data_IF_572487640781
#
_entry.id   IF_572487640781
#
_cell.length_a   1.000
_cell.length_b   1.000
_cell.length_c   1.000
_cell.angle_alpha   90.00
_cell.angle_beta   90.00
_cell.angle_gamma   90.00
#
_symmetry.space_group_name_H-M   'P 1'
#
loop_
_entity.id
_entity.type
_entity.pdbx_description
1 polymer ?
#
# COMPACT_ATOMS: atom_id res chain seq x y z
N UNK A 1 14.55 -2.38 3.18
CA UNK A 1 14.73 -3.63 2.96
C UNK A 1 13.41 -3.98 4.63
N UNK A 2 13.26 -5.38 4.77
CA UNK A 2 12.88 -5.90 5.85
C UNK A 2 12.52 -5.21 7.34
N UNK A 3 13.60 -4.29 7.44
CA UNK A 3 13.19 -3.21 8.64
C UNK A 3 12.03 -2.25 8.25
N UNK A 4 11.07 -2.04 7.03
CA UNK A 4 10.17 -1.53 6.77
C UNK A 4 9.31 -2.45 7.47
N UNK A 5 9.02 -3.64 6.75
CA UNK A 5 7.82 -5.17 7.46
C UNK A 5 8.50 -5.58 8.67
N UNK A 6 9.06 -5.51 9.57
CA UNK A 6 9.55 -6.16 10.28
C UNK A 6 9.33 -4.85 11.71
N UNK A 7 9.83 -3.90 11.27
CA UNK A 7 10.06 -3.06 12.09
C UNK A 7 8.20 -2.50 12.80
N UNK A 8 7.47 -2.44 11.71
CA UNK A 8 5.65 -2.37 12.39
C UNK A 8 5.49 -3.94 13.05
N UNK A 9 5.97 -4.77 12.48
CA UNK A 9 5.41 -6.14 13.03
C UNK A 9 6.01 -6.69 14.65
N UNK A 10 7.18 -6.05 14.30
CA UNK A 10 7.75 -6.11 15.66
C UNK A 10 7.36 -5.32 16.94
N UNK A 11 6.97 -3.77 16.41
CA UNK A 11 6.18 -3.18 17.54
C UNK A 11 5.08 -3.49 17.53
N UNK A 12 4.55 -3.74 16.76
CA UNK A 12 2.85 -4.33 16.82
C UNK A 12 3.31 -5.71 18.24
N UNK A 13 3.77 -6.50 17.37
CA UNK A 13 3.81 -7.54 18.35
C UNK A 13 4.24 -7.58 20.04
N UNK A 14 5.16 -6.57 19.71
CA UNK A 14 5.85 -6.34 21.68
C UNK A 14 4.59 -5.15 22.42
N UNK A 15 3.77 -4.27 21.02
CA UNK A 15 2.38 -3.55 21.98
C UNK A 15 1.36 -4.41 22.25
N UNK A 16 1.32 -5.76 21.55
CA UNK A 16 0.55 -6.58 21.72
C UNK A 16 0.82 -7.51 23.07
N UNK A 17 2.07 -7.72 23.30
CA UNK A 17 2.80 -8.59 24.72
C UNK A 17 2.59 -7.67 25.61
N UNK A 18 2.99 -6.45 25.97
CA UNK A 18 3.26 -5.53 26.48
C UNK A 18 2.26 -4.50 27.05
N UNK A 19 1.01 -4.33 26.30
CA UNK A 19 -0.29 -3.59 26.43
C UNK A 19 0.05 -2.57 26.28
N UNK A 20 1.42 -2.09 26.02
CA UNK A 20 1.18 -0.38 24.88
C UNK A 20 0.20 0.08 24.57
N UNK A 21 0.12 1.47 24.80
CA UNK A 21 -0.99 1.84 24.31
C UNK A 21 -0.34 2.47 22.99
N UNK A 22 -1.63 3.19 22.14
CA UNK A 22 -1.52 3.24 20.65
C UNK A 22 -0.54 4.64 20.78
N UNK A 23 0.70 4.64 19.75
CA UNK A 23 1.76 6.00 19.79
C UNK A 23 0.58 7.31 19.61
N UNK A 24 0.72 8.63 19.79
CA UNK A 24 0.64 9.83 19.87
C UNK A 24 0.77 9.85 18.42
N UNK A 25 1.55 9.73 17.91
CA UNK A 25 2.25 10.03 16.37
C UNK A 25 0.64 9.22 15.79
N UNK A 26 0.77 8.01 15.62
CA UNK A 26 -0.68 7.24 15.26
C UNK A 26 -2.11 8.10 14.88
N UNK A 27 -2.36 8.32 16.75
CA UNK A 27 -3.68 9.25 16.89
C UNK A 27 -3.57 10.89 15.79
N UNK A 28 -2.20 11.54 16.30
CA UNK A 28 -2.13 12.56 15.45
C UNK A 28 -2.27 12.55 13.74
N UNK A 29 -1.94 11.33 12.91
CA UNK A 29 -2.31 10.86 11.76
C UNK A 29 -3.10 11.04 11.04
N UNK A 30 -4.76 9.90 12.28
CA UNK A 30 -5.51 9.58 12.15
C UNK A 30 -6.35 11.20 12.09
N UNK A 31 -6.16 11.57 12.93
CA UNK A 31 -6.80 12.87 13.74
C UNK A 31 -6.74 14.17 12.05
N UNK A 32 -5.64 14.22 11.53
CA UNK A 32 -4.94 14.66 10.35
C UNK A 32 -5.95 14.09 9.57
N UNK A 33 -5.97 13.09 8.99
CA UNK A 33 -6.99 12.73 8.19
C UNK A 33 -8.59 12.64 8.19
N UNK A 34 -8.74 13.45 9.44
CA UNK A 34 -10.18 13.43 9.46
C UNK A 34 -11.13 12.56 10.06
N UNK A 35 -10.37 11.90 10.99
CA UNK A 35 -11.38 10.41 12.14
C UNK A 35 -11.95 10.90 12.89
N UNK A 36 -13.22 10.48 12.64
CA UNK A 36 -14.18 11.14 13.94
C UNK A 36 -13.67 10.68 14.86
N UNK A 37 -14.05 10.78 16.55
CA UNK A 37 -13.17 10.48 17.79
C UNK A 37 -14.31 8.94 18.36
N UNK A 38 -14.76 8.55 16.86
CA UNK A 38 -15.22 6.86 17.84
C UNK A 38 -13.97 6.48 17.01
N UNK A 39 -13.67 6.70 16.27
CA UNK A 39 -12.95 5.84 15.07
C UNK A 39 -11.18 5.84 15.87
N UNK A 40 -10.97 7.23 16.53
CA UNK A 40 -9.96 7.10 16.73
C UNK A 40 -9.92 6.21 18.31
N UNK A 41 -11.26 6.18 19.08
CA UNK A 41 -11.02 5.35 19.93
C UNK A 41 -10.69 4.22 19.64
N UNK A 42 -11.66 3.45 18.13
CA UNK A 42 -11.73 2.17 18.12
C UNK A 42 -9.71 1.51 17.61
N UNK A 43 -9.12 2.81 16.86
CA UNK A 43 -7.70 2.36 16.63
C UNK A 43 -6.95 2.26 17.57
N UNK A 44 -7.05 2.96 19.16
CA UNK A 44 -6.83 3.09 20.47
C UNK A 44 -6.78 1.61 21.27
N UNK A 45 -8.15 0.97 20.69
CA UNK A 45 -8.31 0.11 21.49
C UNK A 45 -8.05 -0.96 20.39
N UNK A 46 -7.78 -1.10 19.48
CA UNK A 46 -6.99 -2.15 18.55
C UNK A 46 -5.96 -2.27 17.98
N UNK A 47 -5.17 -1.29 18.62
CA UNK A 47 -3.21 -0.98 18.52
C UNK A 47 -2.83 -2.09 19.13
N UNK A 48 -2.16 -2.65 18.07
CA UNK A 48 -1.01 -4.43 19.02
C UNK A 48 -2.08 -5.63 18.29
N UNK A 49 -3.66 -5.36 18.26
CA UNK A 49 -3.83 -6.48 17.97
C UNK A 49 -3.95 -7.59 16.55
N UNK A 50 -3.40 -7.17 15.91
CA UNK A 50 -2.76 -7.71 14.70
C UNK A 50 -1.46 -8.31 14.90
N UNK A 51 -0.40 -8.13 15.76
CA UNK A 51 0.76 -9.14 16.33
C UNK A 51 -0.25 -10.49 16.66
N UNK A 52 -1.43 -10.73 17.46
CA UNK A 52 -1.81 -11.66 17.72
C UNK A 52 -2.07 -12.90 16.67
N UNK A 53 -2.15 -12.61 15.41
CA UNK A 53 -2.40 -13.27 14.25
C UNK A 53 -1.18 -13.50 13.71
N UNK A 54 -0.21 -13.30 13.67
CA UNK A 54 1.48 -13.09 13.63
C UNK A 54 2.28 -14.34 14.46
N UNK A 55 2.81 -15.64 13.48
CA UNK A 55 3.73 -15.95 14.17
C UNK A 55 5.29 -15.07 14.56
N UNK A 56 5.82 -15.32 15.69
CA UNK A 56 7.21 -15.18 15.87
C UNK A 56 7.75 -14.97 14.49
N UNK A 57 8.66 -14.07 14.22
CA UNK A 57 9.42 -13.65 13.17
C UNK A 57 10.67 -14.55 13.89
N UNK A 58 11.76 -14.94 12.71
CA UNK A 58 12.84 -15.79 13.47
C UNK A 58 13.97 -14.87 14.07
N UNK A 59 14.80 -15.18 14.45
CA UNK A 59 15.83 -14.27 15.07
C UNK A 59 17.27 -14.14 14.28
N UNK A 60 16.72 -15.27 13.06
CA UNK A 60 18.56 -14.65 12.10
C UNK A 60 17.37 -14.93 10.60
N UNK A 61 17.86 -14.35 9.43
CA UNK A 61 17.45 -14.43 8.35
C UNK A 61 18.68 -13.89 7.33
N UNK A 62 18.60 -14.43 6.12
CA UNK A 62 19.29 -14.47 4.67
C UNK A 62 18.61 -13.41 4.06
N UNK A 63 19.17 -11.98 4.10
CA UNK A 63 18.80 -10.93 3.00
C UNK A 63 19.06 -11.40 1.64
N UNK A 64 18.13 -11.06 0.94
CA UNK A 64 17.30 -11.16 -0.98
C UNK A 64 17.64 -10.18 -1.32
N UNK A 65 18.22 -10.27 -2.52
CA UNK A 65 18.24 -8.43 -3.15
C UNK A 65 17.51 -8.26 -4.80
N UNK A 66 16.90 -7.37 -4.93
CA UNK A 66 16.92 -7.19 -6.43
C UNK A 66 17.79 -8.05 -7.27
N UNK A 67 17.65 -8.33 -8.70
CA UNK A 67 17.96 -9.32 -9.37
C UNK A 67 18.86 -10.82 -9.01
N UNK A 68 19.12 -11.29 -7.30
CA UNK A 68 19.91 -12.63 -7.41
C UNK A 68 18.78 -13.60 -7.70
N UNK A 69 19.56 -14.62 -7.80
CA UNK A 69 19.04 -15.89 -8.25
C UNK A 69 19.33 -16.95 -7.33
N UNK A 70 17.65 -17.43 -7.49
CA UNK A 70 17.63 -18.32 -6.03
C UNK A 70 17.75 -19.69 -6.39
N UNK A 71 17.67 -20.53 -5.87
CA UNK A 71 17.63 -22.24 -6.90
C UNK A 71 16.97 -22.45 -5.61
N UNK A 72 15.62 -23.00 -6.35
CA UNK A 72 15.08 -24.29 -5.60
C UNK A 72 14.45 -25.03 -6.11
N UNK A 73 14.81 -26.28 -5.65
CA UNK A 73 15.00 -27.67 -6.70
C UNK A 73 15.74 -27.69 -7.56
N UNK A 74 15.25 -27.75 -8.66
CA UNK A 74 15.77 -28.01 -9.87
C UNK A 74 15.56 -26.54 -10.87
N UNK A 75 15.02 -25.40 -10.15
CA UNK A 75 14.45 -24.23 -10.92
C UNK A 75 15.54 -22.79 -10.32
N UNK A 76 16.05 -22.28 -11.46
CA UNK A 76 16.57 -21.50 -10.82
C UNK A 76 14.96 -19.90 -10.80
N UNK A 77 15.18 -19.12 -9.90
CA UNK A 77 14.34 -18.02 -9.66
C UNK A 77 14.76 -16.99 -9.60
N UNK A 78 14.90 -15.85 -10.49
CA UNK A 78 15.41 -14.20 -10.36
C UNK A 78 14.51 -13.57 -9.31
N UNK A 79 15.15 -12.64 -7.96
CA UNK A 79 14.43 -12.25 -7.77
C UNK A 79 13.78 -10.39 -8.14
N UNK A 80 12.73 -10.56 -8.18
CA UNK A 80 12.43 -8.95 -8.67
C UNK A 80 11.63 -8.79 -6.97
N UNK A 81 12.01 -7.02 -7.33
CA UNK A 81 11.47 -6.65 -5.95
C UNK A 81 10.52 -5.54 -6.48
N UNK A 82 9.09 -5.56 -6.05
CA UNK A 82 7.67 -4.65 -6.29
C UNK A 82 8.20 -3.58 -4.93
N UNK A 83 7.66 -2.61 -5.28
CA UNK A 83 7.14 -1.52 -4.14
C UNK A 83 5.87 -0.83 -4.24
N UNK A 84 5.62 -0.26 -3.12
CA UNK A 84 3.97 0.38 -2.49
C UNK A 84 3.17 -0.28 -2.41
N UNK A 85 3.06 -1.51 -2.10
CA UNK A 85 2.18 -2.55 -1.45
C UNK A 85 2.88 -2.53 -0.32
N UNK A 86 3.87 -3.08 -0.31
CA UNK A 86 4.84 -2.90 0.48
C UNK A 86 6.34 -2.30 0.67
N UNK A 87 7.12 -1.48 1.36
CA UNK A 87 8.41 -1.36 0.76
C UNK A 87 9.07 -1.95 0.01
N UNK A 88 9.33 -2.93 0.28
CA UNK A 88 9.53 -4.31 -0.25
C UNK A 88 9.40 -5.68 -0.64
N UNK A 89 8.55 -5.87 -1.55
CA UNK A 89 7.53 -6.64 -2.02
C UNK A 89 8.62 -7.70 -3.21
N UNK A 90 8.77 -8.83 -2.53
CA UNK A 90 9.95 -10.13 -3.30
C UNK A 90 8.43 -10.70 -4.05
N UNK A 91 9.33 -10.91 -5.49
CA UNK A 91 8.38 -11.63 -6.27
C UNK A 91 9.77 -12.58 -7.18
N UNK A 92 9.10 -14.09 -7.57
CA UNK A 92 10.05 -14.62 -8.17
C UNK A 92 9.51 -14.82 -9.50
N UNK A 93 10.67 -14.77 -10.17
CA UNK A 93 10.75 -15.06 -11.69
C UNK A 93 11.79 -16.25 -11.94
N UNK A 94 10.72 -17.69 -12.77
CA UNK A 94 11.53 -18.55 -13.42
C UNK A 94 11.04 -18.58 -14.68
N UNK A 95 12.35 -18.11 -15.44
CA UNK A 95 12.38 -17.92 -16.94
C UNK A 95 12.35 -19.18 -17.86
N UNK A 96 12.79 -20.30 -17.26
CA UNK A 96 12.74 -21.63 -18.20
C UNK A 96 11.14 -22.19 -17.95
N UNK A 97 10.56 -21.75 -17.03
CA UNK A 97 8.84 -22.15 -17.27
C UNK A 97 7.55 -20.87 -17.56
N UNK A 98 8.85 -20.25 -17.53
CA UNK A 98 7.43 -18.96 -17.95
C UNK A 98 6.76 -18.62 -16.48
N UNK A 99 7.57 -18.38 -15.36
CA UNK A 99 6.18 -18.90 -14.08
C UNK A 99 6.53 -17.37 -13.56
N UNK A 100 5.79 -16.33 -12.97
CA UNK A 100 6.01 -15.37 -12.17
C UNK A 100 5.04 -15.63 -10.58
N UNK A 101 5.66 -16.26 -9.69
CA UNK A 101 5.20 -15.48 -8.05
C UNK A 101 5.33 -14.61 -7.99
N UNK A 102 3.74 -13.73 -7.87
CA UNK A 102 3.81 -12.32 -7.67
C UNK A 102 3.23 -11.52 -6.31
N UNK A 103 3.34 -12.23 -5.43
CA UNK A 103 2.41 -12.18 -4.18
C UNK A 103 1.05 -11.35 -4.56
N UNK A 104 1.10 -10.83 -3.87
CA UNK A 104 -0.05 -9.33 -3.89
C UNK A 104 0.93 -8.40 -5.27
N UNK A 105 2.05 -8.70 -5.28
CA UNK A 105 2.38 -7.41 -6.13
C UNK A 105 1.81 -7.29 -8.09
N UNK A 106 1.06 -7.99 -8.03
CA UNK A 106 0.40 -8.34 -8.99
C UNK A 106 -1.13 -9.02 -9.15
N UNK A 107 -2.04 -8.74 -8.68
CA UNK A 107 -3.27 -9.72 -8.91
C UNK A 107 -4.33 -9.75 -10.12
N UNK A 108 -4.96 -10.81 -10.73
CA UNK A 108 -6.13 -10.86 -11.58
C UNK A 108 -7.05 -10.01 -11.80
N UNK A 109 -8.00 -9.27 -10.24
CA UNK A 109 -9.01 -9.22 -10.33
C UNK A 109 -8.83 -7.58 -9.33
N UNK A 110 -8.21 -7.69 -8.40
CA UNK A 110 -8.50 -6.59 -7.08
C UNK A 110 -7.14 -5.66 -7.82
N UNK A 111 -7.26 -4.82 -6.83
CA UNK A 111 -5.70 -3.68 -7.01
C UNK A 111 -5.13 -4.15 -5.42
N UNK A 112 -4.20 -4.29 -5.34
CA UNK A 112 -3.54 -4.10 -3.67
C UNK A 112 -3.54 -3.49 -3.02
N UNK A 113 -3.65 -3.20 -2.04
CA UNK A 113 -3.90 -2.17 -1.05
C UNK A 113 -2.84 -1.38 -1.17
N UNK A 114 -2.36 0.34 -1.14
CA UNK A 114 -1.47 0.95 -1.47
C UNK A 114 -1.48 1.75 -0.49
N UNK A 115 -1.10 1.89 0.66
CA UNK A 115 -1.42 3.01 1.83
C UNK A 115 -0.06 3.56 2.45
N UNK A 116 -0.23 4.79 2.87
CA UNK A 116 0.58 5.57 3.55
C UNK A 116 0.13 4.81 5.26
N UNK A 117 1.18 4.90 5.63
CA UNK A 117 0.84 4.32 7.36
C UNK A 117 2.06 5.68 8.38
N UNK A 118 1.11 5.44 9.51
CA UNK A 118 1.52 6.45 10.44
C UNK A 118 2.98 6.58 10.77
N UNK A 119 4.06 5.74 9.87
CA UNK A 119 5.15 5.69 10.37
C UNK A 119 6.12 6.59 9.18
N UNK A 120 5.55 6.25 8.70
CA UNK A 120 5.63 7.59 7.32
C UNK A 120 4.99 8.13 6.27
N UNK A 121 3.71 9.28 7.36
CA UNK A 121 3.06 9.66 6.53
C UNK A 121 3.62 11.09 5.66
N UNK A 122 4.29 10.95 5.05
CA UNK A 122 4.91 11.68 3.96
C UNK A 122 5.22 10.73 2.61
N UNK A 123 5.37 9.73 2.97
CA UNK A 123 5.50 8.36 1.59
C UNK A 123 4.36 8.63 0.48
N UNK A 124 5.44 8.17 -0.41
CA UNK A 124 4.16 8.17 -1.82
C UNK A 124 4.19 7.10 -2.48
N UNK A 125 4.05 6.09 -1.84
CA UNK A 125 4.03 4.61 -2.06
C UNK A 125 2.93 4.22 -3.77
N UNK A 126 2.02 5.18 -3.76
CA UNK A 126 1.25 5.24 -4.97
C UNK A 126 2.24 5.56 -6.33
N UNK A 127 3.45 6.12 -5.72
CA UNK A 127 4.09 6.24 -7.22
C UNK A 127 5.30 5.20 -7.40
N UNK A 128 5.23 4.65 -6.24
CA UNK A 128 5.91 3.45 -5.87
C UNK A 128 5.80 2.35 -6.94
N UNK A 129 4.14 2.35 -6.65
CA UNK A 129 3.37 1.21 -7.20
C UNK A 129 3.05 1.22 -8.55
N UNK A 130 3.26 2.46 -9.02
CA UNK A 130 3.03 3.05 -10.82
C UNK A 130 5.02 2.56 -11.50
N UNK A 131 5.53 2.94 -10.35
CA UNK A 131 7.05 2.96 -11.13
C UNK A 131 7.15 1.60 -11.13
N UNK A 132 7.08 0.07 -9.96
CA UNK A 132 6.91 -1.44 -9.84
C UNK A 132 6.17 -1.48 -11.21
N UNK A 133 5.06 -1.48 -11.15
CA UNK A 133 4.13 -2.06 -12.43
C UNK A 133 4.64 -1.60 -13.49
N UNK A 134 5.21 -0.52 -13.67
CA UNK A 134 6.09 -0.07 -15.11
C UNK A 134 7.30 -1.09 -15.57
N UNK A 135 7.79 -1.28 -14.57
CA UNK A 135 9.57 -1.82 -13.72
C UNK A 135 9.05 -3.54 -14.52
N UNK A 136 7.77 -4.31 -13.71
CA UNK A 136 7.21 -5.77 -13.86
C UNK A 136 7.24 -6.02 -15.74
N UNK A 137 6.30 -4.69 -16.05
CA UNK A 137 5.66 -4.66 -17.69
C UNK A 137 7.51 -4.70 -18.65
N UNK A 138 8.09 -4.19 -17.97
CA UNK A 138 9.55 -4.11 -18.88
C UNK A 138 10.35 -5.65 -18.20
N UNK A 139 10.09 -5.94 -17.64
CA UNK A 139 10.99 -6.97 -16.77
C UNK A 139 10.59 -8.42 -17.10
N UNK A 140 9.19 -8.31 -17.88
CA UNK A 140 8.41 -9.73 -17.78
C UNK A 140 7.70 -9.99 -18.97
N UNK A 141 7.89 -11.25 -19.69
CA UNK A 141 6.79 -11.74 -21.36
C UNK A 141 5.45 -11.55 -20.44
N UNK A 142 4.77 -10.74 -21.65
CA UNK A 142 3.10 -10.69 -21.25
C UNK A 142 2.24 -12.18 -20.90
N UNK A 143 2.74 -13.53 -21.79
CA UNK A 143 2.27 -14.60 -21.40
C UNK A 143 3.22 -15.39 -20.09
N UNK A 144 3.55 -14.59 -19.16
CA UNK A 144 4.04 -15.67 -18.33
C UNK A 144 2.71 -15.86 -17.39
N UNK A 145 2.64 -17.14 -16.56
CA UNK A 145 1.58 -17.40 -16.10
C UNK A 145 2.14 -17.24 -14.81
N UNK A 146 1.37 -15.95 -14.37
CA UNK A 146 1.00 -15.17 -12.57
C UNK A 146 0.33 -15.88 -12.09
N UNK A 147 1.22 -16.39 -10.69
CA UNK A 147 1.32 -17.38 -9.57
C UNK A 147 0.51 -15.90 -8.67
N UNK A 148 -0.40 -15.39 -8.23
CA UNK A 148 -0.46 -14.36 -7.52
C UNK A 148 -1.03 -15.20 -6.04
N UNK A 149 -1.14 -14.57 -5.03
CA UNK A 149 -1.62 -14.54 -3.51
C UNK A 149 -3.11 -14.60 -3.47
N UNK A 150 -3.67 -14.31 -4.08
CA UNK A 150 -5.57 -13.95 -4.31
C UNK A 150 -5.64 -13.94 -5.71
N UNK A 151 -7.08 -14.95 -5.57
CA UNK A 151 -7.33 -15.20 -6.63
C UNK A 151 -7.02 -16.43 -7.65
N UNK A 152 -7.46 -16.58 -9.08
CA UNK A 152 -6.39 -18.16 -9.74
C UNK A 152 -5.55 -17.32 -10.43
N UNK A 153 -4.69 -17.76 -11.17
CA UNK A 153 -3.53 -17.73 -11.92
C UNK A 153 -3.99 -17.53 -13.03
N UNK A 154 -3.01 -16.73 -13.67
CA UNK A 154 -3.37 -15.54 -15.51
C UNK A 154 -2.26 -16.01 -15.98
N UNK A 155 -2.68 -15.32 -17.52
CA UNK A 155 -1.53 -14.69 -18.15
C UNK A 155 -1.84 -13.19 -19.07
N UNK A 156 -1.08 -12.93 -19.62
CA UNK A 156 -1.54 -11.46 -19.29
C UNK A 156 -1.04 -10.27 -19.14
N UNK A 157 -0.23 -10.81 -18.23
CA UNK A 157 0.83 -9.41 -17.29
C UNK A 157 0.73 -8.14 -17.95
N UNK A 158 1.05 -7.67 -19.25
CA UNK A 158 1.62 -6.61 -19.23
C UNK A 158 -0.22 -5.67 -19.64
N UNK A 159 -1.60 -6.49 -19.89
CA UNK A 159 -2.58 -6.10 -20.00
C UNK A 159 -3.05 -5.80 -18.27
N UNK A 160 -2.99 -6.57 -17.63
CA UNK A 160 -2.90 -6.42 -16.22
C UNK A 160 -2.57 -5.16 -15.04
N UNK A 161 -1.72 -5.23 -15.70
CA UNK A 161 -0.99 -4.01 -15.05
C UNK A 161 -0.85 -2.56 -15.65
N UNK A 162 -1.62 -2.82 -17.09
CA UNK A 162 -1.68 -1.52 -17.45
C UNK A 162 -2.81 -0.85 -16.78
N UNK A 163 -3.87 -1.91 -16.50
CA UNK A 163 -5.31 -1.98 -16.43
C UNK A 163 -5.27 -1.44 -14.71
N UNK A 164 -4.20 -1.75 -14.09
CA UNK A 164 -3.83 -1.22 -12.75
C UNK A 164 -3.62 0.13 -12.54
N UNK A 165 -2.36 0.46 -13.73
CA UNK A 165 -1.95 1.91 -14.04
C UNK A 165 -3.04 2.49 -14.09
N UNK A 166 -3.77 2.60 -15.28
CA UNK A 166 -4.87 3.47 -15.57
C UNK A 166 -6.21 3.48 -14.39
N UNK A 167 -6.55 2.29 -13.59
CA UNK A 167 -7.03 2.51 -12.80
C UNK A 167 -6.81 3.31 -11.24
N UNK A 168 -5.34 3.80 -11.28
CA UNK A 168 -4.94 4.72 -9.93
C UNK A 168 -4.85 6.08 -10.75
N UNK A 169 -4.52 6.04 -12.40
CA UNK A 169 -4.52 7.07 -12.70
C UNK A 169 -5.68 7.83 -12.70
N UNK A 170 -6.96 7.48 -13.11
CA UNK A 170 -8.42 7.40 -12.94
C UNK A 170 -8.84 7.79 -11.70
N UNK A 171 -8.58 7.20 -10.33
CA UNK A 171 -8.48 7.14 -9.32
C UNK A 171 -8.16 8.80 -9.03
N UNK A 172 -6.67 9.07 -9.06
CA UNK A 172 -6.44 10.40 -8.69
C UNK A 172 -7.31 12.14 -9.91
N UNK A 173 -7.27 11.46 -10.99
CA UNK A 173 -8.19 12.15 -11.83
C UNK A 173 -9.54 12.37 -10.96
N UNK A 174 -10.27 11.61 -9.94
CA UNK A 174 -11.27 11.87 -9.26
C UNK A 174 -11.42 12.20 -8.31
N UNK A 175 -10.19 12.34 -7.30
CA UNK A 175 -10.02 13.03 -6.33
C UNK A 175 -9.51 14.16 -6.58
N UNK A 176 -8.58 14.66 -7.77
CA UNK A 176 -8.72 16.04 -7.73
C UNK A 176 -9.59 16.93 -8.04
N UNK A 177 -11.01 16.09 -8.90
CA UNK A 177 -11.68 16.78 -9.03
C UNK A 177 -12.70 16.85 -8.09
N UNK A 178 -12.96 16.32 -7.38
CA UNK A 178 -13.27 16.20 -5.74
C UNK A 178 -13.00 17.36 -4.85
N UNK A 179 -11.53 17.51 -4.95
CA UNK A 179 -10.77 18.67 -4.49
C UNK A 179 -10.40 20.06 -4.98
N UNK A 180 -11.74 20.14 -5.77
CA UNK A 180 -12.08 21.82 -6.17
C UNK A 180 -12.34 22.17 -5.01
N UNK A 181 -13.06 21.19 -4.24
CA UNK A 181 -13.75 22.08 -2.66
C UNK A 181 -13.06 21.23 -1.87
N UNK A 182 -12.28 22.08 -0.74
CA UNK A 182 -11.34 21.22 0.24
C UNK A 182 -12.02 20.34 0.71
N UNK A 183 -10.85 19.29 0.80
CA UNK A 183 -11.49 17.63 1.24
C UNK A 183 -10.53 16.85 2.39
N UNK A 184 -11.13 16.51 3.53
CA UNK A 184 -10.18 15.29 4.36
C UNK A 184 -10.16 14.26 3.76
N UNK A 185 -8.95 13.63 4.29
CA UNK A 185 -8.84 12.67 3.33
C UNK A 185 -9.70 11.33 3.57
N UNK A 186 -10.34 11.32 4.40
CA UNK A 186 -11.59 10.45 4.80
C UNK A 186 -12.66 11.10 4.00
N UNK A 187 -12.86 12.01 3.20
CA UNK A 187 -13.68 12.43 2.36
C UNK A 187 -14.03 12.13 0.85
N UNK A 188 -12.56 11.79 0.67
CA UNK A 188 -12.59 11.09 -1.32
C UNK A 188 -12.60 9.77 -0.78
N UNK A 189 -13.03 8.94 -0.05
CA UNK A 189 -13.57 7.63 -0.11
C UNK A 189 -14.84 7.15 -1.40
N UNK A 190 -15.68 8.07 -1.56
CA UNK A 190 -16.55 7.63 -2.87
C UNK A 190 -15.66 8.13 -4.38
N UNK A 191 -14.60 8.77 -4.28
CA UNK A 191 -13.83 8.64 -5.64
C UNK A 191 -12.90 7.31 -5.77
N UNK A 192 -12.92 6.92 -4.57
CA UNK A 192 -11.71 5.56 -4.71
C UNK A 192 -12.75 3.78 -4.53
N UNK A 193 -13.31 4.07 -3.59
CA UNK A 193 -14.11 2.96 -3.36
C UNK A 193 -15.59 2.59 -4.24
N UNK A 194 -15.71 1.41 -4.78
CA UNK A 194 -17.16 1.15 -4.77
C UNK A 194 -17.74 0.65 -3.54
N UNK A 195 -17.15 -0.38 -2.70
CA UNK A 195 -17.64 -1.57 -1.85
C UNK A 195 -17.78 -0.46 -0.83
N UNK A 196 -18.70 -0.45 -0.27
CA UNK A 196 -19.33 -0.06 1.39
C UNK A 196 -18.23 0.34 2.33
N UNK A 197 -17.96 1.25 2.59
CA UNK A 197 -16.30 1.45 3.44
C UNK A 197 -17.16 0.84 5.15
N UNK A 198 -16.37 0.53 5.88
CA UNK A 198 -17.16 0.24 7.58
C UNK A 198 -15.83 0.26 8.00
N UNK A 199 -16.17 0.26 9.43
CA UNK A 199 -15.45 0.17 10.10
C UNK A 199 -14.11 -0.88 10.30
N UNK A 200 -14.54 -2.08 9.88
CA UNK A 200 -13.42 -3.22 9.40
C UNK A 200 -12.33 -2.70 8.59
N UNK A 201 -12.52 -2.23 7.47
CA UNK A 201 -11.95 -1.47 6.42
C UNK A 201 -11.53 -0.26 6.43
N UNK A 202 -11.89 0.84 7.33
CA UNK A 202 -11.69 2.32 7.52
C UNK A 202 -10.22 3.10 7.57
N UNK A 203 -9.32 1.85 8.27
CA UNK A 203 -8.07 1.81 8.21
C UNK A 203 -7.32 2.11 6.59
N UNK A 204 -7.35 0.79 6.21
CA UNK A 204 -7.03 0.77 5.44
C UNK A 204 -7.21 1.89 3.75
N UNK A 205 -9.35 2.22 3.67
CA UNK A 205 -9.36 2.84 3.09
C UNK A 205 -8.65 4.76 3.26
N UNK A 206 -8.43 5.06 4.44
CA UNK A 206 -7.82 6.15 5.03
C UNK A 206 -6.41 5.86 4.23
N UNK A 207 -5.25 4.78 4.50
CA UNK A 207 -4.23 4.94 4.23
C UNK A 207 -3.98 4.92 2.44
N UNK A 208 -4.96 4.54 2.02
CA UNK A 208 -5.02 4.16 0.21
C UNK A 208 -5.41 6.08 -0.24
N UNK A 209 -6.40 6.88 0.72
CA UNK A 209 -6.89 7.80 0.66
C UNK A 209 -5.67 8.75 0.70
N UNK A 210 -4.72 8.38 1.52
CA UNK A 210 -3.50 9.24 1.79
C UNK A 210 -2.51 9.36 0.74
N UNK A 211 -2.42 7.96 -0.07
CA UNK A 211 -1.26 7.55 -0.56
C UNK A 211 -1.78 8.62 -2.20
N UNK A 212 -2.74 8.68 -2.47
CA UNK A 212 -3.74 9.14 -3.39
C UNK A 212 -3.19 10.67 -3.64
N UNK A 213 -3.29 11.44 -1.70
CA UNK A 213 -3.74 13.00 -2.31
C UNK A 213 -2.19 13.08 -2.35
N UNK A 214 -0.99 12.13 -1.54
CA UNK A 214 0.26 12.63 -1.13
C UNK A 214 1.23 12.56 -2.75
N UNK A 215 0.77 11.44 -3.38
CA UNK A 215 0.80 11.31 -5.10
C UNK A 215 0.40 12.62 -6.18
N UNK A 216 -0.87 12.87 -5.49
CA UNK A 216 -1.17 14.35 -6.41
C UNK A 216 -0.58 15.46 -5.99
N UNK A 217 -0.03 15.68 -4.62
CA UNK A 217 0.62 16.51 -4.18
C UNK A 217 2.16 16.45 -4.25
N UNK A 218 2.82 15.59 -4.97
CA UNK A 218 3.75 15.63 -5.50
C UNK A 218 3.89 15.82 -6.88
N UNK A 219 2.82 15.45 -7.70
CA UNK A 219 2.85 16.48 -8.75
C UNK A 219 2.10 17.87 -9.03
N UNK A 220 2.48 18.43 -7.97
CA UNK A 220 1.63 19.92 -8.11
C UNK A 220 -0.03 19.70 -8.08
N UNK A 221 -0.44 18.66 -8.04
CA UNK A 221 -2.05 18.91 -8.32
C UNK A 221 -3.04 19.44 -7.59
N UNK A 222 -2.84 18.75 -6.45
CA UNK A 222 -3.62 19.36 -5.39
C UNK A 222 -2.54 20.33 -4.06
N UNK A 223 -2.65 21.35 -3.17
CA UNK A 223 -2.22 21.14 -1.89
C UNK A 223 -2.93 21.26 -0.59
N UNK A 224 -2.35 20.93 0.48
CA UNK A 224 -2.54 20.47 1.71
C UNK A 224 -2.61 22.01 2.41
N UNK A 225 -3.62 22.38 3.19
CA UNK A 225 -3.86 23.56 4.32
C UNK A 225 -4.20 22.41 5.68
N UNK A 226 -3.05 22.34 6.86
CA UNK A 226 -3.72 22.04 7.80
C UNK A 226 -4.55 23.33 8.69
N UNK A 227 -6.03 22.69 9.22
CA UNK A 227 -6.99 23.91 9.67
C UNK A 227 -6.23 23.73 11.47
N UNK A 228 -6.83 24.94 12.48
CA UNK A 228 -6.23 25.05 13.31
C UNK A 228 -6.21 23.88 14.48
N UNK A 229 -7.26 23.04 13.85
CA UNK A 229 -7.20 21.81 14.50
C UNK A 229 -6.33 20.28 14.40
N UNK A 230 -5.37 21.13 13.32
CA UNK A 230 -4.21 20.36 12.62
C UNK A 230 -4.86 19.06 11.68
N UNK A 231 -6.08 19.07 11.35
CA UNK A 231 -6.83 18.47 10.29
C UNK A 231 -6.44 19.04 8.77
N UNK A 232 -5.96 17.92 8.51
CA UNK A 232 -5.27 18.28 6.92
C UNK A 232 -6.54 18.30 5.70
N UNK A 233 -6.62 19.45 5.25
CA UNK A 233 -7.98 19.84 4.16
C UNK A 233 -6.44 20.01 2.48
N UNK A 234 -7.31 19.19 1.86
CA UNK A 234 -6.64 19.47 0.43
C UNK A 234 -7.54 19.68 -0.70
N UNK A 235 -6.99 20.73 -1.26
CA UNK A 235 -7.70 21.80 -2.36
C UNK A 235 -6.54 21.22 -4.13
N UNK A 236 -7.37 21.55 -4.93
CA UNK A 236 -7.04 21.61 -6.28
C UNK A 236 -6.14 22.83 -6.16
N UNK A 237 -4.96 22.59 -7.14
CA UNK A 237 -3.93 23.97 -7.38
C UNK A 237 -4.52 24.86 -7.69
N UNK A 238 -4.40 26.14 -8.05
CA UNK A 238 -5.11 27.18 -8.76
C UNK A 238 -4.41 26.81 -10.45
N UNK A 239 -4.87 27.13 -11.27
CA UNK A 239 -3.95 26.66 -13.11
C UNK A 239 -2.86 27.63 -13.12
#
# INVERSE_FOLDING_TARGET
GWEGLVGPLRSRNLAADTGQEAPQEGVRFYRAAGYPEDMIEQYKTRFGMFGHGVYRLPNSYRRIIEGEVIEIGTRKWRVIVGTGHAPEHVCLYCEADNIFISGDQLLPRISSNVSVHPTEPEANPLQDWLNSCNKLKAALPDEVLVLPSHNDPFRKAHLRLQELIDGHESGMDKVQELCREPKRAVDVFPALFRSRITAGNYGMATGESIAHLNCLRARNRIVRTPDANGVNWYSSSPP
#
